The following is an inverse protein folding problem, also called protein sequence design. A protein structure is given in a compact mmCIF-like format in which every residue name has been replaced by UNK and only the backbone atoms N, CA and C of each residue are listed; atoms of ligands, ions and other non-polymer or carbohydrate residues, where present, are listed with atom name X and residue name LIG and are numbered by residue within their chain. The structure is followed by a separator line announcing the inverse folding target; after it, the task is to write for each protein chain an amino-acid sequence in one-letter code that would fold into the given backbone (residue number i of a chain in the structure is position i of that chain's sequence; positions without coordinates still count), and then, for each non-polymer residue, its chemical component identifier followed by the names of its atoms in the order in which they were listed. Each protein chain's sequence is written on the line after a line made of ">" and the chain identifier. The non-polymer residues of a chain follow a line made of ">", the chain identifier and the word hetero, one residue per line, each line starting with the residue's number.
data_IF_471859246961
#
_entry.id   IF_471859246961
#
_cell.length_a   1.000
_cell.length_b   1.000
_cell.length_c   1.000
_cell.angle_alpha   90.00
_cell.angle_beta   90.00
_cell.angle_gamma   90.00
#
_symmetry.space_group_name_H-M   'P 1'
#
loop_
_entity.id
_entity.type
_entity.pdbx_description
1 polymer ?
#
# COMPACT_ATOMS: atom_id res chain seq x y z
N UNK A 1 0.92 12.38 9.40
CA UNK A 1 0.84 11.28 8.57
C UNK A 1 -0.50 10.63 8.36
N UNK A 2 -1.38 10.26 7.50
CA UNK A 2 -2.89 9.94 6.62
C UNK A 2 -2.87 8.88 7.93
N UNK A 3 -4.11 8.65 8.63
CA UNK A 3 -4.38 7.50 9.83
C UNK A 3 -3.95 5.95 9.31
N UNK A 4 -3.35 5.37 9.75
CA UNK A 4 -2.94 3.55 9.58
C UNK A 4 -1.65 4.13 8.89
N UNK A 5 -1.37 4.98 8.39
CA UNK A 5 -0.03 4.70 7.52
C UNK A 5 1.13 4.43 8.36
N UNK A 6 2.25 4.56 7.80
CA UNK A 6 3.78 4.15 9.10
C UNK A 6 4.70 5.02 7.79
N UNK A 7 5.31 5.74 8.71
CA UNK A 7 6.25 5.83 7.86
C UNK A 7 7.81 5.47 7.28
N UNK A 8 8.39 5.51 6.08
CA UNK A 8 9.10 4.26 5.49
C UNK A 8 10.27 4.21 6.34
N UNK A 9 11.70 3.39 6.61
CA UNK A 9 12.39 3.45 7.27
C UNK A 9 13.55 4.47 7.28
N UNK A 10 13.54 5.27 6.04
CA UNK A 10 14.09 6.54 6.10
C UNK A 10 13.52 7.91 6.77
N UNK A 11 12.14 7.28 7.41
CA UNK A 11 11.81 8.71 7.58
C UNK A 11 11.35 9.68 6.96
N UNK A 12 12.13 10.83 6.18
CA UNK A 12 12.36 12.01 5.25
C UNK A 12 13.30 11.53 4.40
N UNK A 13 13.32 12.08 3.30
CA UNK A 13 14.21 12.19 2.03
C UNK A 13 15.76 12.09 2.60
N UNK A 14 16.56 11.44 2.54
CA UNK A 14 17.72 11.94 3.27
C UNK A 14 18.39 12.54 2.87
N UNK A 15 18.60 12.86 1.70
CA UNK A 15 19.39 14.04 0.59
C UNK A 15 18.96 15.48 0.53
N UNK A 16 17.60 16.24 0.96
CA UNK A 16 16.87 17.26 0.81
C UNK A 16 15.68 17.42 1.86
N UNK A 17 15.24 16.47 2.85
CA UNK A 17 14.80 15.85 3.81
C UNK A 17 13.17 17.18 3.09
N UNK A 18 12.85 17.15 2.10
CA UNK A 18 11.69 17.62 1.64
C UNK A 18 10.16 16.73 1.36
N UNK A 19 10.28 15.84 1.15
CA UNK A 19 9.45 14.64 1.18
C UNK A 19 9.81 13.42 2.03
N UNK A 20 8.47 12.17 2.48
CA UNK A 20 8.89 11.30 2.50
C UNK A 20 8.27 10.66 1.97
N UNK A 21 8.19 9.08 2.06
CA UNK A 21 7.42 7.83 1.72
C UNK A 21 7.22 7.13 3.12
N UNK A 22 5.06 7.06 2.75
CA UNK A 22 4.51 6.20 3.77
C UNK A 22 4.04 4.88 2.93
N UNK A 23 3.54 4.22 3.88
CA UNK A 23 3.02 3.23 3.67
C UNK A 23 2.03 2.91 4.51
N UNK A 24 0.99 2.17 3.98
CA UNK A 24 -0.08 1.65 4.46
C UNK A 24 0.06 0.19 5.39
N UNK A 25 -1.19 -0.50 5.93
CA UNK A 25 -0.76 -1.72 6.32
C UNK A 25 -0.63 -2.68 4.79
N UNK A 26 0.61 -3.53 4.65
CA UNK A 26 0.52 -4.60 3.81
C UNK A 26 -0.64 -5.67 4.17
N UNK A 27 -1.43 -5.76 2.93
CA UNK A 27 -2.74 -6.75 2.75
C UNK A 27 -2.24 -8.14 2.64
N UNK A 28 -2.27 -9.66 3.27
CA UNK A 28 -1.67 -10.58 2.59
C UNK A 28 -2.51 -11.76 2.48
N UNK A 29 -2.58 -12.31 1.48
CA UNK A 29 -3.23 -13.41 0.85
C UNK A 29 -2.25 -14.65 1.21
N UNK A 30 -2.88 -16.13 2.33
CA UNK A 30 -2.07 -16.60 2.37
C UNK A 30 -2.84 -18.39 2.37
N UNK A 31 -1.99 -18.98 1.47
CA UNK A 31 -2.77 -20.61 1.63
C UNK A 31 -2.74 -21.44 2.92
N UNK A 32 -3.56 -22.27 2.19
CA UNK A 32 -3.62 -23.20 4.53
C UNK A 32 -2.62 -23.61 4.83
N UNK A 33 -1.17 -23.78 3.94
CA UNK A 33 0.30 -24.05 4.71
C UNK A 33 0.50 -22.71 6.06
N UNK A 34 -0.09 -21.68 5.22
CA UNK A 34 0.54 -19.92 5.90
C UNK A 34 1.49 -19.72 4.85
N UNK A 35 1.72 -20.07 3.97
CA UNK A 35 2.46 -19.10 2.79
C UNK A 35 2.22 -18.27 2.19
N UNK A 36 2.90 -17.16 2.07
CA UNK A 36 1.64 -15.63 1.34
C UNK A 36 2.22 -16.52 -0.29
N UNK A 37 0.97 -15.55 -0.81
CA UNK A 37 0.29 -16.05 -1.80
C UNK A 37 0.25 -14.88 -2.91
N UNK A 38 0.00 -13.52 -1.51
CA UNK A 38 -0.33 -12.25 -2.21
C UNK A 38 -0.37 -11.53 -1.44
N UNK A 39 -0.03 -10.58 -2.15
CA UNK A 39 0.24 -9.24 -1.22
C UNK A 39 0.07 -8.00 -2.34
N UNK A 40 -1.40 -7.25 -1.22
CA UNK A 40 -1.56 -5.97 -1.57
C UNK A 40 -0.90 -4.39 -1.37
N UNK A 41 0.65 -4.00 -1.17
CA UNK A 41 0.71 -2.77 -0.50
C UNK A 41 0.82 -1.35 -0.85
N UNK A 42 -0.13 -0.82 -0.06
CA UNK A 42 -0.24 1.39 -0.34
C UNK A 42 0.76 1.90 -0.01
N UNK A 43 1.03 2.77 -0.94
CA UNK A 43 1.88 4.13 -0.25
C UNK A 43 1.68 5.07 -1.33
N UNK A 44 2.77 6.05 -0.52
CA UNK A 44 2.48 7.37 -1.15
C UNK A 44 4.11 8.40 -0.33
N UNK A 45 3.82 9.26 -1.14
CA UNK A 45 4.54 10.56 -0.85
C UNK A 45 4.02 11.74 -0.20
N UNK A 46 4.35 11.88 1.36
CA UNK A 46 3.69 13.62 2.13
C UNK A 46 5.27 14.51 2.38
N UNK A 47 5.00 15.53 1.47
CA UNK A 47 5.68 16.85 2.19
C UNK A 47 5.49 17.40 3.20
N UNK A 48 6.99 18.42 3.42
CA UNK A 48 6.96 18.86 4.78
C UNK A 48 5.86 20.06 5.46
N UNK A 49 5.49 20.22 4.60
CA UNK A 49 3.96 21.02 5.18
C UNK A 49 2.54 19.82 5.19
N UNK A 50 3.00 18.86 5.14
CA UNK A 50 1.87 17.67 5.40
C UNK A 50 1.14 16.88 4.31
N UNK A 51 0.92 17.92 3.34
CA UNK A 51 0.65 17.64 2.34
C UNK A 51 0.42 16.51 1.78
N UNK A 52 -0.56 15.35 0.95
CA UNK A 52 0.19 14.15 0.36
C UNK A 52 0.18 14.60 -1.00
N UNK A 53 1.55 14.07 -2.02
CA UNK A 53 1.52 14.39 -3.03
C UNK A 53 0.28 13.55 -3.99
N UNK A 54 -0.55 14.18 -4.72
CA UNK A 54 -1.62 13.72 -5.63
C UNK A 54 -1.25 13.83 -7.06
N UNK A 55 -0.59 14.61 -7.44
CA UNK A 55 0.30 14.89 -8.90
C UNK A 55 1.59 14.76 -9.11
N UNK A 56 2.63 14.56 -8.84
CA UNK A 56 3.58 14.08 -9.82
C UNK A 56 3.94 12.57 -9.26
N UNK A 57 3.69 12.13 -7.82
CA UNK A 57 3.88 10.97 -7.68
C UNK A 57 2.58 10.61 -6.41
N UNK A 58 0.85 10.08 -7.33
CA UNK A 58 0.05 9.89 -6.64
C UNK A 58 -0.08 8.84 -5.73
N UNK A 59 -0.70 9.06 -4.45
CA UNK A 59 -0.94 7.48 -3.76
C UNK A 59 -1.49 6.58 -4.63
N UNK A 60 -0.78 5.21 -4.48
CA UNK A 60 -0.78 4.13 -5.14
C UNK A 60 -0.92 2.55 -4.53
N UNK A 61 -1.02 1.60 -5.20
CA UNK A 61 -1.21 0.10 -4.53
C UNK A 61 0.11 -0.93 -5.72
N UNK A 62 0.73 -1.84 -4.99
CA UNK A 62 1.73 -2.74 -5.63
C UNK A 62 0.86 -3.55 -5.16
N UNK A 63 0.43 -4.64 -6.23
CA UNK A 63 0.00 -5.98 -6.27
C UNK A 63 0.90 -7.35 -6.31
N UNK A 64 1.39 -7.92 -5.36
CA UNK A 64 2.47 -9.25 -6.02
C UNK A 64 2.12 -10.81 -5.74
N UNK A 65 1.63 -11.05 -6.67
CA UNK A 65 1.25 -12.44 -6.85
C UNK A 65 2.39 -13.18 -6.86
N UNK A 66 2.66 -14.08 -5.55
CA UNK A 66 3.78 -14.68 -5.12
C UNK A 66 3.86 -16.08 -5.16
N UNK A 67 2.83 -16.69 -6.31
CA UNK A 67 3.11 -18.23 -6.24
C UNK A 67 2.66 -18.04 -8.12
N UNK A 68 3.26 -19.92 -8.45
CA UNK A 68 3.10 -19.78 -9.70
C UNK A 68 1.67 -20.84 -10.43
N UNK A 69 1.01 -21.61 -9.04
CA UNK A 69 0.41 -22.12 -9.74
C UNK A 69 -1.15 -21.47 -9.78
N UNK A 70 -1.13 -20.19 -9.54
CA UNK A 70 -2.84 -19.65 -9.85
C UNK A 70 -3.11 -19.18 -8.71
N UNK A 71 -4.30 -18.79 -8.46
CA UNK A 71 -5.11 -18.45 -7.24
C UNK A 71 -6.67 -19.51 -7.80
N UNK A 72 -6.75 -20.23 -6.85
CA UNK A 72 -8.30 -20.78 -6.14
C UNK A 72 -9.20 -19.76 -6.23
N UNK A 73 -10.76 -19.95 -6.05
CA UNK A 73 -11.78 -18.92 -6.72
C UNK A 73 -11.37 -18.35 -5.57
N UNK A 74 -11.78 -19.32 -4.35
CA UNK A 74 -11.32 -18.42 -3.22
C UNK A 74 -10.36 -17.74 -2.87
N UNK A 75 -8.80 -17.82 -2.69
CA UNK A 75 -7.86 -16.77 -2.83
C UNK A 75 -8.30 -15.45 -3.49
N UNK A 76 -8.56 -15.84 -5.11
CA UNK A 76 -9.09 -14.65 -5.63
C UNK A 76 -10.22 -13.41 -5.07
N UNK A 77 -11.23 -14.57 -4.37
CA UNK A 77 -12.05 -13.42 -3.68
C UNK A 77 -11.43 -12.82 -2.26
N UNK A 78 -10.71 -13.20 -1.76
CA UNK A 78 -9.98 -12.57 -0.72
C UNK A 78 -8.95 -11.80 -0.85
N UNK A 79 -8.09 -12.00 -2.36
CA UNK A 79 -7.54 -10.84 -3.46
C UNK A 79 -8.39 -9.55 -3.29
N UNK A 80 -9.80 -9.83 -4.50
CA UNK A 80 -10.01 -9.06 -4.44
C UNK A 80 -10.90 -8.44 -3.44
N UNK A 81 -10.82 -8.54 -1.84
CA UNK A 81 -11.50 -7.63 -0.98
C UNK A 81 -10.39 -7.04 -0.43
N UNK A 82 -9.32 -7.24 -0.40
CA UNK A 82 -7.70 -6.71 0.03
C UNK A 82 -7.66 -5.60 -0.86
N UNK A 83 -7.85 -5.95 -2.55
CA UNK A 83 -7.96 -4.50 -3.37
C UNK A 83 -8.79 -3.73 -2.84
N UNK A 84 -10.51 -3.91 -2.60
CA UNK A 84 -11.34 -2.95 -2.49
C UNK A 84 -10.66 -2.14 -1.24
N UNK A 85 -10.13 -2.91 -0.08
CA UNK A 85 -9.88 -2.32 1.46
C UNK A 85 -8.55 -1.03 0.75
N UNK A 86 -7.62 -1.91 -0.28
CA UNK A 86 -6.52 -1.19 -0.58
C UNK A 86 -7.32 0.08 -1.25
N UNK A 87 -7.71 -0.15 -2.33
CA UNK A 87 -8.55 1.26 -3.14
C UNK A 87 -9.00 2.72 -2.33
N UNK A 88 -9.92 2.08 -1.07
CA UNK A 88 -10.82 2.78 -0.18
C UNK A 88 -9.82 3.65 0.81
N UNK A 89 -8.60 3.22 0.98
CA UNK A 89 -7.63 3.57 1.73
C UNK A 89 -6.64 4.62 0.95
N UNK A 90 -6.48 4.57 -0.22
CA UNK A 90 -5.47 5.22 -1.06
C UNK A 90 -6.83 6.65 -1.66
N UNK A 91 -8.54 6.60 -1.74
CA UNK A 91 -9.56 7.25 -1.76
C UNK A 91 -9.48 8.27 -0.69
N UNK A 92 -9.49 7.80 0.30
CA UNK A 92 -9.52 8.33 1.25
C UNK A 92 -7.83 9.44 1.77
N UNK A 93 -6.80 8.99 1.11
CA UNK A 93 -5.77 10.15 1.18
C UNK A 93 -5.83 11.02 0.23
N UNK A 94 -6.06 10.61 -1.30
CA UNK A 94 -6.83 11.59 -2.08
C UNK A 94 -7.49 12.66 -2.02
N UNK A 95 -8.39 12.64 -1.15
CA UNK A 95 -8.92 13.48 -0.03
C UNK A 95 -8.27 14.87 0.48
N UNK A 96 -7.64 14.46 1.37
CA UNK A 96 -6.50 15.09 2.39
C UNK A 96 -5.25 16.24 1.81
#
# INVERSE_FOLDING_TARGET
>A
MPAGAVADCESWAFWDNEFRIFHGPDRTVSNAAGKKIAEVRTGGIQRRDGSIDTTECPPSMDVYVLTDDGLTAEQARELAAALLMAAEELDRWAER
#
